data_IF_335168590534
#
_entry.id   IF_335168590534
#
_cell.length_a   1.000
_cell.length_b   1.000
_cell.length_c   1.000
_cell.angle_alpha   90.00
_cell.angle_beta   90.00
_cell.angle_gamma   90.00
#
_symmetry.space_group_name_H-M   'P 1'
#
loop_
_entity.id
_entity.type
_entity.pdbx_description
1 polymer ?
#
# COMPACT_ATOMS: atom_id res chain seq x y z
N UNK A 1 -15.43 -9.85 4.65
CA UNK A 1 -14.14 -9.27 4.31
C UNK A 1 -14.23 -10.06 2.98
N UNK A 2 -14.09 -9.00 2.09
CA UNK A 2 -13.46 -8.91 0.48
C UNK A 2 -12.53 -8.36 0.44
N UNK A 3 -11.51 -8.95 -0.86
CA UNK A 3 -10.21 -8.64 -1.02
C UNK A 3 -10.17 -8.03 -2.15
N UNK A 4 -10.34 -7.52 -3.04
CA UNK A 4 -10.01 -6.94 -4.50
C UNK A 4 -8.37 -6.36 -4.74
N UNK A 5 -8.17 -7.08 -5.14
CA UNK A 5 -6.69 -6.84 -6.41
C UNK A 5 -7.37 -5.73 -7.78
N UNK A 6 -6.79 -4.63 -7.59
CA UNK A 6 -6.88 -3.73 -8.70
C UNK A 6 -6.19 -3.74 -9.77
N UNK A 7 -5.30 -3.24 -9.18
CA UNK A 7 -3.69 -2.97 -10.26
C UNK A 7 -2.33 -3.05 -9.36
N UNK A 8 -1.55 -3.43 -9.58
CA UNK A 8 -0.15 -3.72 -8.87
C UNK A 8 -0.33 -3.62 -7.35
N UNK A 9 0.35 -2.98 -6.31
CA UNK A 9 -0.29 -3.00 -5.48
C UNK A 9 -1.49 -2.49 -4.52
N UNK A 10 -2.25 -1.82 -5.53
CA UNK A 10 -3.63 -1.26 -5.29
C UNK A 10 -4.66 -2.58 -5.29
N UNK A 11 -4.97 -2.41 -3.85
CA UNK A 11 -5.94 -3.49 -3.48
C UNK A 11 -7.26 -2.66 -2.65
N UNK A 12 -8.59 -3.23 -2.89
CA UNK A 12 -9.53 -2.29 -2.23
C UNK A 12 -10.00 -3.60 -0.75
N UNK A 13 -10.32 -3.48 -0.21
CA UNK A 13 -10.37 -4.35 1.42
C UNK A 13 -11.58 -3.52 1.78
N UNK A 14 -12.65 -4.83 1.76
CA UNK A 14 -14.07 -4.24 2.70
C UNK A 14 -13.95 -5.49 3.33
N UNK A 15 -13.92 -4.64 5.06
CA UNK A 15 -13.78 -5.28 6.05
C UNK A 15 -14.80 -4.35 7.15
N UNK A 16 -15.40 -5.31 8.15
CA UNK A 16 -16.00 -4.69 8.76
C UNK A 16 -17.31 -3.46 8.74
N UNK A 17 -17.96 -3.63 7.13
CA UNK A 17 -18.62 -2.67 6.71
C UNK A 17 -18.08 -1.44 5.96
N UNK A 18 -16.54 -1.64 6.13
CA UNK A 18 -16.25 -0.56 5.59
C UNK A 18 -15.39 -0.62 4.13
N UNK A 19 -15.19 -0.22 3.19
CA UNK A 19 -14.33 -0.24 2.27
C UNK A 19 -12.76 0.55 2.77
N UNK A 20 -11.91 0.27 2.01
CA UNK A 20 -10.50 0.71 2.64
C UNK A 20 -9.74 0.28 1.00
N UNK A 21 -9.03 1.49 0.57
CA UNK A 21 -8.30 1.70 -0.97
C UNK A 21 -6.83 1.73 -0.23
N UNK A 22 -6.76 0.98 -0.38
CA UNK A 22 -4.99 0.56 0.21
C UNK A 22 -4.07 1.00 -1.51
N UNK A 23 -3.05 1.75 -1.02
CA UNK A 23 -1.82 2.49 -2.35
C UNK A 23 -2.70 2.31 -3.14
N UNK A 24 -2.97 3.54 -4.18
CA UNK A 24 -3.59 3.66 -5.33
C UNK A 24 -2.85 4.46 -6.01
N UNK A 25 -2.69 3.12 -7.23
CA UNK A 25 -1.75 3.83 -8.45
C UNK A 25 -2.82 4.08 -9.44
N UNK A 26 -3.30 5.01 -9.85
CA UNK A 26 -4.48 5.17 -10.45
C UNK A 26 -4.49 5.78 -12.35
N UNK A 27 -3.25 5.91 -12.58
CA UNK A 27 -2.73 6.42 -14.10
C UNK A 27 -2.83 5.27 -14.64
N UNK A 28 -2.36 6.29 -16.37
CA UNK A 28 -3.00 5.09 -17.34
C UNK A 28 -1.59 4.34 -17.45
N UNK A 29 -2.20 3.13 -18.36
CA UNK A 29 -0.96 2.29 -18.36
C UNK A 29 0.25 2.76 -19.08
N UNK A 30 1.48 2.79 -18.58
CA UNK A 30 2.94 3.39 -19.42
C UNK A 30 2.99 4.34 -18.71
N UNK A 31 2.38 4.77 -17.94
CA UNK A 31 2.60 6.90 -17.39
C UNK A 31 4.22 6.69 -16.71
N UNK A 32 4.81 5.74 -15.83
CA UNK A 32 5.61 5.75 -15.20
C UNK A 32 6.86 5.05 -16.03
N UNK A 33 7.85 5.50 -15.78
CA UNK A 33 9.52 5.22 -16.32
C UNK A 33 9.42 3.71 -15.80
N UNK A 34 10.31 3.11 -16.74
CA UNK A 34 10.60 1.56 -15.73
C UNK A 34 11.67 1.64 -14.35
N UNK A 35 11.28 0.86 -13.56
CA UNK A 35 12.71 1.35 -12.49
C UNK A 35 13.82 1.19 -13.02
N UNK A 36 15.14 2.02 -11.87
CA UNK A 36 16.13 2.04 -12.67
C UNK A 36 16.86 1.07 -12.64
N UNK A 37 17.55 -0.01 -13.34
CA UNK A 37 18.71 -0.99 -13.38
C UNK A 37 17.77 -2.45 -13.30
N UNK A 38 16.55 -2.33 -13.43
CA UNK A 38 15.57 -3.20 -13.08
C UNK A 38 15.75 -4.28 -14.59
N UNK A 39 15.47 -5.14 -14.93
CA UNK A 39 15.48 -6.10 -16.00
C UNK A 39 14.88 -6.06 -17.25
N UNK A 40 13.50 -5.38 -16.86
CA UNK A 40 12.95 -4.74 -18.17
C UNK A 40 12.50 -3.11 -18.56
N UNK A 41 13.67 -2.52 -18.40
CA UNK A 41 13.89 -1.35 -18.97
C UNK A 41 12.93 -0.82 -19.90
N UNK A 42 12.64 -1.58 -20.74
CA UNK A 42 11.78 -1.09 -22.01
C UNK A 42 9.99 -1.17 -21.60
N UNK A 43 9.82 -1.86 -20.44
CA UNK A 43 8.74 -1.70 -19.54
C UNK A 43 8.06 -0.78 -19.21
N UNK A 44 7.41 0.27 -19.56
CA UNK A 44 6.98 1.02 -18.28
C UNK A 44 5.38 0.53 -17.54
N UNK A 45 5.71 1.10 -16.42
CA UNK A 45 4.72 1.09 -14.99
C UNK A 45 3.22 2.18 -15.21
N UNK A 46 2.05 1.48 -15.28
CA UNK A 46 1.46 0.03 -14.98
C UNK A 46 1.54 -0.81 -16.57
N UNK A 47 1.81 -1.77 -16.08
CA UNK A 47 1.80 -2.28 -17.28
C UNK A 47 1.00 -3.16 -18.62
N UNK A 48 -0.36 -2.69 -17.31
CA UNK A 48 -2.08 -3.19 -18.09
C UNK A 48 -2.98 -1.81 -17.42
N UNK A 49 -3.57 -1.72 -18.32
CA UNK A 49 -5.30 -0.10 -17.42
C UNK A 49 -5.63 -0.73 -16.81
N UNK A 50 -6.27 0.39 -15.65
CA UNK A 50 -7.54 0.05 -14.74
C UNK A 50 -8.58 -1.30 -15.06
N UNK A 51 -8.69 -1.89 -14.39
CA UNK A 51 -9.71 -3.44 -14.81
C UNK A 51 -11.26 -2.59 -15.10
N UNK A 52 -11.10 -1.44 -14.21
CA UNK A 52 -12.51 -0.52 -14.65
C UNK A 52 -12.49 0.41 -14.60
N UNK A 53 -13.49 1.38 -14.57
CA UNK A 53 -13.37 3.29 -14.34
C UNK A 53 -12.90 3.23 -13.46
N UNK A 54 -11.90 4.72 -13.15
CA UNK A 54 -11.63 4.85 -11.59
C UNK A 54 -12.51 5.05 -10.57
N UNK A 55 -13.18 6.18 -11.42
CA UNK A 55 -14.92 6.35 -10.18
C UNK A 55 -15.53 4.97 -9.70
N UNK A 56 -15.43 3.60 -10.45
CA UNK A 56 -15.95 2.28 -9.76
C UNK A 56 -14.69 1.93 -8.46
N UNK A 57 -13.54 2.39 -8.92
CA UNK A 57 -12.22 2.11 -7.94
C UNK A 57 -12.93 3.14 -6.38
N UNK A 58 -13.17 4.37 -6.67
CA UNK A 58 -13.84 5.10 -5.58
C UNK A 58 -15.28 5.19 -5.41
N UNK A 59 -15.86 4.26 -6.15
CA UNK A 59 -16.98 4.28 -5.20
C UNK A 59 -17.10 3.55 -3.82
N UNK A 60 -17.79 4.46 -2.95
CA UNK A 60 -18.21 3.80 -1.90
C UNK A 60 -16.51 4.17 -0.97
N UNK A 61 -15.59 4.39 -1.10
CA UNK A 61 -14.44 4.22 -0.54
C UNK A 61 -14.45 5.14 0.74
N UNK A 62 -14.52 4.84 2.04
CA UNK A 62 -14.64 5.22 3.57
C UNK A 62 -13.13 5.42 3.77
N UNK A 63 -11.77 5.10 3.17
CA UNK A 63 -10.62 5.75 3.88
C UNK A 63 -9.85 5.20 2.11
N UNK A 64 -8.90 6.02 2.80
CA UNK A 64 -7.29 5.59 1.63
C UNK A 64 -6.47 5.37 2.76
N UNK A 65 -5.38 4.07 2.69
CA UNK A 65 -4.30 3.92 3.42
C UNK A 65 -3.43 3.52 2.76
N UNK A 66 -1.82 4.60 2.87
CA UNK A 66 -0.93 3.67 2.47
C UNK A 66 0.06 3.23 3.30
N UNK A 67 0.62 2.38 2.15
CA UNK A 67 2.15 1.78 3.12
C UNK A 67 3.09 2.20 3.02
N UNK A 68 3.79 3.11 1.90
CA UNK A 68 4.87 4.31 1.60
C UNK A 68 4.15 5.12 0.26
N UNK A 69 5.15 5.81 0.25
CA UNK A 69 4.89 7.30 -1.31
C UNK A 69 6.06 6.98 -2.41
N UNK A 70 6.01 5.21 -2.70
CA UNK A 70 6.39 5.18 -4.21
C UNK A 70 5.34 5.18 -4.94
N UNK A 71 6.26 5.73 -6.21
CA UNK A 71 5.48 5.91 -7.51
C UNK A 71 4.08 4.66 -7.86
N UNK A 72 4.48 3.66 -7.50
CA UNK A 72 4.01 2.29 -8.01
C UNK A 72 2.80 1.77 -6.96
N UNK A 73 2.29 2.77 -5.53
CA UNK A 73 1.70 2.98 -4.73
C UNK A 73 0.69 4.02 -4.47
N UNK A 74 1.00 5.62 -4.75
CA UNK A 74 0.36 6.43 -4.73
C UNK A 74 1.16 7.28 -5.70
N UNK A 75 0.72 7.28 -7.01
CA UNK A 75 1.04 8.39 -7.94
C UNK A 75 0.10 9.57 -8.28
N UNK A 76 0.77 10.32 -9.13
CA UNK A 76 -0.03 11.68 -9.16
C UNK A 76 -1.22 11.89 -10.13
N UNK A 77 -2.00 10.80 -10.92
CA UNK A 77 -3.25 10.48 -11.27
C UNK A 77 -4.16 10.59 -10.07
N UNK A 78 -3.44 9.67 -9.50
CA UNK A 78 -4.07 9.49 -7.59
C UNK A 78 -4.21 11.17 -7.29
N UNK A 79 -3.04 11.61 -6.41
CA UNK A 79 -3.31 12.43 -5.76
C UNK A 79 -4.30 13.36 -6.37
N UNK A 80 -4.11 13.78 -7.85
CA UNK A 80 -5.37 14.54 -8.58
C UNK A 80 -6.91 14.24 -8.86
N UNK A 81 -6.98 12.99 -9.12
CA UNK A 81 -8.53 12.99 -8.92
C UNK A 81 -9.03 11.93 -7.55
N UNK A 82 -8.45 11.37 -6.59
CA UNK A 82 -8.85 11.61 -5.42
C UNK A 82 -9.57 12.43 -4.41
N UNK A 83 -10.66 13.05 -4.10
CA UNK A 83 -11.40 14.02 -3.41
C UNK A 83 -10.58 14.76 -2.40
N UNK A 84 -10.45 15.77 -2.41
CA UNK A 84 -9.48 16.33 -1.71
C UNK A 84 -10.06 16.04 0.12
N UNK A 85 -11.17 15.89 0.54
CA UNK A 85 -12.17 15.57 1.84
C UNK A 85 -11.76 14.10 2.47
N UNK A 86 -11.01 13.34 0.98
CA UNK A 86 -10.52 11.65 1.36
C UNK A 86 -10.20 11.63 2.54
N UNK A 87 -10.37 10.65 3.89
CA UNK A 87 -9.76 10.26 5.00
C UNK A 87 -8.48 9.40 4.16
N UNK A 88 -7.41 10.14 4.88
CA UNK A 88 -6.09 9.10 3.96
C UNK A 88 -5.13 8.69 6.04
N UNK A 89 -4.80 7.36 5.44
CA UNK A 89 -4.03 7.35 6.64
C UNK A 89 -2.77 6.79 5.93
N UNK A 90 -1.79 7.01 6.86
CA UNK A 90 -0.23 7.04 6.31
C UNK A 90 1.13 6.28 7.48
N UNK A 91 1.97 6.22 7.05
CA UNK A 91 2.99 5.22 8.12
C UNK A 91 3.82 6.29 9.01
N UNK A 92 3.92 7.21 8.89
CA UNK A 92 4.49 8.65 9.98
C UNK A 92 4.16 9.51 9.71
N UNK A 93 4.63 11.30 10.04
CA UNK A 93 4.38 12.71 10.00
C UNK A 93 5.00 12.64 8.63
N UNK A 94 6.22 12.45 8.50
CA UNK A 94 6.80 12.47 7.00
C UNK A 94 5.72 12.38 5.42
N UNK A 95 5.32 11.10 5.74
CA UNK A 95 4.11 10.76 4.69
C UNK A 95 3.13 11.50 4.76
N UNK A 96 2.41 12.06 6.06
CA UNK A 96 1.62 13.14 6.36
C UNK A 96 1.59 14.23 5.65
N UNK A 97 3.03 14.75 5.87
CA UNK A 97 3.04 16.03 5.66
C UNK A 97 3.08 16.41 3.81
N UNK A 98 3.76 15.19 3.33
CA UNK A 98 3.87 15.02 1.76
C UNK A 98 2.13 14.76 1.16
N UNK A 99 1.69 14.14 1.97
CA UNK A 99 0.46 14.10 1.19
C UNK A 99 -0.92 15.50 1.57
N UNK A 100 -0.54 16.03 2.58
CA UNK A 100 -1.28 17.60 3.07
C UNK A 100 -1.10 17.70 1.49
N UNK A 101 0.41 18.01 1.31
CA UNK A 101 1.15 19.09 0.49
C UNK A 101 0.27 19.02 -0.83
N UNK A 102 -0.48 17.83 -1.60
CA UNK A 102 -1.10 17.21 -2.36
C UNK A 102 -2.54 17.99 -2.15
N UNK A 103 -2.45 19.19 -1.09
CA UNK A 103 -4.22 19.40 -0.64
C UNK A 103 -5.25 18.85 -0.09
N UNK A 104 -4.65 17.56 0.46
CA UNK A 104 -5.58 16.66 1.85
C UNK A 104 -5.78 17.26 2.62
N UNK A 105 -7.04 16.96 3.31
CA UNK A 105 -7.37 17.93 4.53
C UNK A 105 -7.61 16.83 5.71
N UNK A 106 -7.57 15.95 5.26
CA UNK A 106 -7.83 14.63 6.44
C UNK A 106 -6.84 13.42 6.69
N UNK A 107 -5.48 13.65 6.69
CA UNK A 107 -4.23 13.03 6.66
C UNK A 107 -4.29 12.73 7.94
N UNK A 108 -3.92 10.91 8.98
CA UNK A 108 -3.56 10.94 10.14
C UNK A 108 -2.69 9.90 9.34
N UNK A 109 -2.01 10.04 10.96
CA UNK A 109 -0.81 8.90 10.84
C UNK A 109 -1.84 7.93 11.48
N UNK A 110 -0.86 6.75 11.52
CA UNK A 110 -1.47 5.44 11.87
C UNK A 110 -0.70 5.39 13.14
N UNK A 111 -1.65 4.85 14.13
CA UNK A 111 -0.93 4.86 15.77
C UNK A 111 -2.08 3.89 16.68
N UNK A 112 -1.76 3.39 17.76
CA UNK A 112 -2.15 2.71 17.97
C UNK A 112 -3.99 2.40 18.64
N UNK A 113 -4.45 3.63 18.08
CA UNK A 113 -6.26 3.65 18.25
C UNK A 113 -6.78 4.05 17.10
N UNK A 114 -5.52 3.99 15.99
CA UNK A 114 -6.56 4.15 14.56
C UNK A 114 -7.90 3.58 14.08
N UNK A 115 -8.55 4.14 13.79
CA UNK A 115 -10.18 3.15 13.21
C UNK A 115 -10.85 3.91 12.31
N UNK A 116 -11.74 2.90 11.57
CA UNK A 116 -12.16 3.20 10.44
C UNK A 116 -13.64 2.73 11.02
N UNK A 117 -14.47 3.70 11.57
CA UNK A 117 -15.90 2.59 12.04
C UNK A 117 -15.04 1.64 13.26
N UNK A 118 -15.89 0.55 13.02
CA UNK A 118 -15.48 -0.26 14.28
C UNK A 118 -14.12 -1.30 13.94
N UNK A 119 -13.57 -1.08 12.60
CA UNK A 119 -12.13 -1.55 12.19
C UNK A 119 -11.31 -0.79 12.60
N UNK A 120 -10.22 -1.50 13.49
CA UNK A 120 -8.97 -0.88 13.96
C UNK A 120 -7.98 -1.53 13.38
N UNK A 121 -6.79 -0.82 12.65
CA UNK A 121 -5.88 -0.21 11.87
C UNK A 121 -4.85 -0.57 12.77
N UNK A 122 -3.60 -0.98 12.93
CA UNK A 122 -2.18 -1.15 13.34
C UNK A 122 -1.28 -1.64 12.92
N UNK A 123 -0.22 -0.50 12.61
CA UNK A 123 0.63 -0.45 11.84
C UNK A 123 1.98 -1.70 12.18
N UNK A 124 2.30 -2.63 11.22
CA UNK A 124 3.20 -3.75 11.80
C UNK A 124 4.68 -3.48 10.79
N UNK A 125 5.67 -4.11 11.21
CA UNK A 125 6.85 -3.85 11.18
C UNK A 125 6.61 -4.40 9.54
N UNK A 126 7.78 -3.56 8.84
CA UNK A 126 8.01 -3.73 7.27
C UNK A 126 9.42 -3.55 6.80
N UNK A 127 10.22 -4.11 6.16
CA UNK A 127 11.54 -3.83 5.64
C UNK A 127 11.59 -4.02 4.45
N UNK A 128 11.59 -2.76 3.38
CA UNK A 128 11.48 -2.68 2.02
C UNK A 128 13.45 -2.62 1.22
N UNK A 129 13.33 -3.74 0.85
CA UNK A 129 14.67 -4.46 0.66
C UNK A 129 15.44 -5.10 1.47
N UNK A 130 16.65 -5.92 1.40
CA UNK A 130 17.59 -6.09 1.89
C UNK A 130 18.90 -4.51 2.52
N UNK A 131 19.74 -5.34 3.48
CA UNK A 131 20.43 -3.97 4.09
C UNK A 131 21.14 -3.06 3.19
N UNK A 132 21.50 -3.43 1.95
CA UNK A 132 22.11 -2.57 1.37
C UNK A 132 21.03 -1.61 0.69
N UNK A 133 19.79 -2.01 0.21
CA UNK A 133 18.51 -1.61 0.02
C UNK A 133 17.88 -0.83 0.70
N UNK A 134 17.89 -1.26 2.30
CA UNK A 134 16.55 -0.43 2.81
C UNK A 134 17.05 1.24 3.42
N UNK A 135 18.06 1.61 3.01
CA UNK A 135 18.30 3.01 3.36
C UNK A 135 17.95 3.97 1.72
N UNK A 136 17.87 3.44 0.54
CA UNK A 136 17.40 4.22 -0.78
C UNK A 136 15.42 3.71 -0.91
N UNK A 137 15.53 2.53 -0.36
CA UNK A 137 14.21 2.29 -0.61
C UNK A 137 13.21 3.10 0.35
N UNK A 138 13.88 3.21 1.38
CA UNK A 138 12.89 4.36 2.48
C UNK A 138 12.20 3.28 3.13
N UNK A 139 11.08 3.86 3.67
CA UNK A 139 10.43 3.42 4.85
C UNK A 139 8.89 3.23 4.27
N UNK A 140 8.67 1.80 4.79
CA UNK A 140 7.50 1.27 4.31
C UNK A 140 6.77 0.67 5.60
N UNK A 141 5.26 0.55 5.70
CA UNK A 141 4.65 0.06 6.95
C UNK A 141 3.43 -1.69 6.34
N UNK A 142 3.77 -2.48 6.94
CA UNK A 142 2.73 -3.36 6.71
C UNK A 142 1.47 -2.78 7.45
N UNK A 143 0.45 -3.36 7.41
CA UNK A 143 -1.28 -2.89 8.49
C UNK A 143 -1.34 -4.49 8.89
N UNK A 144 -2.10 -4.41 10.07
CA UNK A 144 -3.12 -5.46 10.39
C UNK A 144 -4.11 -5.00 11.09
N UNK A 145 -5.15 -5.39 10.62
CA UNK A 145 -7.13 -5.28 10.38
C UNK A 145 -7.58 -5.93 11.02
N UNK A 146 -8.22 -5.39 12.73
CA UNK A 146 -8.89 -6.54 13.84
C UNK A 146 -10.71 -5.65 13.79
N UNK A 147 -11.63 -6.53 13.66
CA UNK A 147 -13.07 -6.57 14.02
C UNK A 147 -13.57 -7.81 14.68
N UNK A 148 -14.31 -7.10 15.29
CA UNK A 148 -14.83 -8.66 16.01
C UNK A 148 -15.62 -9.60 15.69
N UNK A 149 -15.98 -9.51 14.28
CA UNK A 149 -17.04 -10.20 13.67
C UNK A 149 -16.21 -10.86 12.17
N UNK A 150 -15.02 -10.81 12.21
CA UNK A 150 -13.60 -10.48 10.55
C UNK A 150 -12.55 -11.47 11.19
N UNK A 151 -12.23 -12.20 10.53
CA UNK A 151 -10.73 -12.64 10.63
C UNK A 151 -9.56 -11.50 11.20
N UNK A 152 -8.86 -11.70 11.31
CA UNK A 152 -7.59 -10.71 11.04
C UNK A 152 -6.89 -11.09 10.25
N UNK A 153 -6.74 -9.38 9.48
CA UNK A 153 -5.90 -9.57 8.06
C UNK A 153 -4.81 -9.15 8.62
N UNK A 154 -4.11 -9.16 7.77
CA UNK A 154 -1.99 -8.47 7.75
C UNK A 154 -2.12 -8.20 6.04
N UNK A 155 -2.32 -7.00 6.23
CA UNK A 155 -1.58 -6.51 4.75
C UNK A 155 0.09 -6.65 4.63
N UNK A 156 0.81 -7.14 4.12
CA UNK A 156 2.13 -7.02 4.60
C UNK A 156 3.30 -5.85 3.96
N UNK A 157 2.43 -5.24 2.86
CA UNK A 157 2.75 -4.49 2.06
C UNK A 157 4.59 -4.54 1.37
N UNK A 158 4.83 -3.60 0.96
CA UNK A 158 6.46 -3.88 0.19
C UNK A 158 7.51 -4.54 1.50
N UNK A 159 7.74 -5.33 1.86
CA UNK A 159 8.56 -6.02 2.66
C UNK A 159 9.36 -7.49 2.50
N UNK A 160 10.76 -7.61 2.59
CA UNK A 160 10.84 -8.64 2.60
C UNK A 160 11.09 -10.03 3.90
N UNK A 161 11.12 -11.20 3.78
CA UNK A 161 11.31 -11.61 4.64
C UNK A 161 12.49 -11.96 5.77
N UNK A 162 11.73 -10.97 6.52
CA UNK A 162 13.12 -10.74 8.12
C UNK A 162 12.45 -11.43 9.59
N UNK A 163 12.74 -11.23 10.40
CA UNK A 163 12.88 -11.11 11.77
C UNK A 163 11.39 -10.30 11.97
N UNK A 164 11.10 -9.19 11.65
CA UNK A 164 9.84 -7.96 12.19
C UNK A 164 9.03 -9.33 11.51
N UNK A 165 9.01 -9.36 10.29
CA UNK A 165 7.34 -10.38 9.63
C UNK A 165 7.14 -11.30 10.74
N UNK A 166 8.43 -12.15 11.19
CA UNK A 166 8.25 -12.92 12.07
C UNK A 166 7.47 -12.62 13.42
N UNK A 167 7.77 -11.70 13.81
CA UNK A 167 7.24 -10.78 15.07
C UNK A 167 5.71 -10.72 14.85
N UNK A 168 5.49 -9.89 13.88
CA UNK A 168 4.20 -9.60 13.02
C UNK A 168 3.00 -11.19 13.38
N UNK A 169 3.81 -12.06 12.75
CA UNK A 169 2.94 -12.97 12.52
C UNK A 169 2.78 -13.59 14.48
N UNK A 170 3.41 -14.01 14.83
CA UNK A 170 3.72 -13.92 16.08
C UNK A 170 2.33 -13.30 16.89
N UNK A 171 2.94 -12.13 17.09
CA UNK A 171 1.70 -10.74 17.52
C UNK A 171 0.43 -10.97 17.37
N UNK A 172 0.64 -10.79 15.96
CA UNK A 172 -1.04 -10.70 15.45
C UNK A 172 -2.18 -12.05 15.28
N UNK A 173 -1.43 -12.87 15.07
CA UNK A 173 -1.90 -14.22 14.53
C UNK A 173 -2.35 -14.10 13.62
N UNK A 174 -2.20 -13.26 12.10
CA UNK A 174 -3.50 -13.09 11.42
C UNK A 174 -4.09 -14.51 10.89
N UNK A 175 -5.21 -14.35 9.84
CA UNK A 175 -5.78 -15.68 9.62
C UNK A 175 -6.17 -15.35 7.97
N UNK A 176 -5.66 -13.98 7.51
CA UNK A 176 -5.68 -13.98 6.18
C UNK A 176 -4.34 -12.45 5.94
N UNK A 177 -3.83 -13.33 4.94
CA UNK A 177 -2.55 -12.24 4.76
C UNK A 177 -2.90 -12.03 3.20
N UNK A 178 -2.43 -10.94 2.94
CA UNK A 178 -2.03 -10.20 1.52
C UNK A 178 -0.48 -10.04 1.45
N UNK A 179 0.11 -10.40 0.53
CA UNK A 179 1.73 -10.10 0.04
C UNK A 179 1.80 -9.17 -1.16
N UNK A 180 2.42 -8.29 -1.49
CA UNK A 180 3.24 -7.58 -2.47
C UNK A 180 4.12 -8.46 -2.73
N UNK A 181 4.04 -9.27 -4.00
CA UNK A 181 4.78 -10.44 -4.69
C UNK A 181 5.36 -9.80 -6.38
N UNK A 182 5.73 -9.07 -6.83
CA UNK A 182 5.56 -8.56 -7.79
C UNK A 182 7.27 -9.94 -8.42
N UNK A 183 8.23 -9.20 -7.78
CA UNK A 183 9.01 -10.05 -8.18
C UNK A 183 9.85 -9.23 -8.83
N UNK A 184 10.02 -8.05 -8.99
CA UNK A 184 10.84 -7.14 -9.49
C UNK A 184 12.50 -7.24 -9.02
N UNK A 185 13.52 -7.13 -9.94
CA UNK A 185 14.64 -7.75 -9.85
C UNK A 185 15.71 -6.72 -10.78
N UNK A 186 16.92 -7.07 -10.54
CA UNK A 186 18.16 -6.17 -10.88
C UNK A 186 18.33 -7.00 -12.11
N UNK A 187 18.86 -5.94 -13.03
CA UNK A 187 19.67 -6.58 -14.18
C UNK A 187 20.83 -7.63 -13.71
N UNK A 188 21.43 -6.73 -13.10
CA UNK A 188 23.06 -7.88 -12.54
C UNK A 188 22.68 -8.19 -11.31
N UNK A 189 23.12 -9.43 -11.28
CA UNK A 189 22.91 -10.47 -9.50
C UNK A 189 21.94 -10.55 -9.74
N UNK A 190 20.65 -10.96 -10.52
CA UNK A 190 19.85 -11.91 -10.21
C UNK A 190 18.56 -11.83 -9.22
N UNK A 191 18.95 -10.85 -8.06
CA UNK A 191 18.59 -10.77 -7.04
C UNK A 191 17.01 -9.73 -7.29
N UNK A 192 16.23 -10.63 -6.43
CA UNK A 192 14.58 -10.06 -6.11
C UNK A 192 14.88 -9.43 -4.93
N UNK A 193 14.11 -7.95 -5.19
CA UNK A 193 14.11 -6.51 -5.02
C UNK A 193 12.65 -6.99 -3.75
N UNK A 194 11.73 -7.66 -3.77
CA UNK A 194 10.79 -7.75 -3.21
C UNK A 194 10.34 -9.21 -3.88
#
# INVERSE_FOLDING_TARGET
MNIQQVRNATIIVEYGGKKILIDPMLGKKGCMPPFPFSRNQHLRNPLHELPFPVEEVLKGVDAVLLTHLHDDHIDEAAYEIIPKDMRFFVQDENDRQVVMSHGFNHVEVVGDNTRVGEVSIQKAESQHGNFIMKYPAGHTAGYVFTHPQEKTLYHAGDTIWYAGVKRNLKRFRPEVITLNAGGNGFRLGGRVIM
#
